data_IF_921870240056
#
_entry.id   IF_921870240056
#
_cell.length_a   1.000
_cell.length_b   1.000
_cell.length_c   1.000
_cell.angle_alpha   90.00
_cell.angle_beta   90.00
_cell.angle_gamma   90.00
#
_symmetry.space_group_name_H-M   'P 1'
#
loop_
_entity.id
_entity.type
_entity.pdbx_description
1 polymer ?
#
# COMPACT_ATOMS: atom_id res chain seq x y z
N UNK A 1 53.73 -11.56 -26.56
CA UNK A 1 52.93 -9.97 -25.76
C UNK A 1 53.64 -10.01 -24.39
N UNK A 2 54.08 -8.99 -23.64
CA UNK A 2 55.26 -9.19 -22.73
C UNK A 2 54.71 -9.12 -21.67
N UNK A 3 55.14 -9.91 -20.33
CA UNK A 3 53.88 -10.41 -19.23
C UNK A 3 53.80 -9.06 -18.89
N UNK A 4 54.43 -8.39 -18.19
CA UNK A 4 54.17 -6.72 -18.11
C UNK A 4 53.09 -5.69 -18.82
N UNK A 5 53.28 -6.08 -19.79
CA UNK A 5 52.01 -5.58 -20.71
C UNK A 5 50.68 -6.15 -20.39
N UNK A 6 50.59 -7.26 -20.49
CA UNK A 6 49.15 -7.92 -19.67
C UNK A 6 49.26 -7.58 -18.68
N UNK A 7 49.58 -7.38 -17.56
CA UNK A 7 49.66 -6.76 -16.18
C UNK A 7 48.92 -5.43 -16.19
N UNK A 8 49.68 -4.66 -16.97
CA UNK A 8 49.48 -3.29 -16.76
C UNK A 8 47.89 -2.76 -17.57
N UNK A 9 47.71 -3.86 -18.30
CA UNK A 9 46.27 -3.98 -19.49
C UNK A 9 45.35 -4.14 -18.24
N UNK A 10 45.61 -5.16 -17.62
CA UNK A 10 44.41 -5.74 -16.57
C UNK A 10 43.74 -4.76 -15.61
N UNK A 11 45.32 -4.35 -14.63
CA UNK A 11 45.30 -3.17 -13.93
C UNK A 11 44.44 -1.62 -14.56
N UNK A 12 44.42 -1.69 -15.40
CA UNK A 12 44.06 -0.42 -16.21
C UNK A 12 42.68 -0.95 -16.62
N UNK A 13 42.06 -2.05 -17.11
CA UNK A 13 41.08 -2.68 -17.18
C UNK A 13 39.83 -2.45 -15.51
N UNK A 14 40.58 -2.65 -14.43
CA UNK A 14 40.30 -2.83 -13.35
C UNK A 14 40.16 -1.64 -12.83
N UNK A 15 40.79 -0.55 -13.46
CA UNK A 15 40.24 0.76 -12.76
C UNK A 15 39.25 1.35 -13.22
N UNK A 16 38.88 0.94 -14.28
CA UNK A 16 37.26 1.60 -15.47
C UNK A 16 36.47 1.17 -14.78
N UNK A 17 36.52 -0.24 -14.14
CA UNK A 17 34.78 -0.54 -13.56
C UNK A 17 34.53 0.08 -12.16
N UNK A 18 35.26 0.94 -11.37
CA UNK A 18 35.34 1.25 -10.19
C UNK A 18 34.61 2.54 -10.19
N UNK A 19 34.40 3.17 -11.40
CA UNK A 19 34.05 4.70 -11.80
C UNK A 19 32.29 4.49 -11.90
N UNK A 20 31.93 3.26 -11.92
CA UNK A 20 30.17 3.55 -12.15
C UNK A 20 29.03 3.40 -10.64
N UNK A 21 29.68 3.70 -9.71
CA UNK A 21 28.63 4.07 -8.86
C UNK A 21 28.23 5.46 -8.92
N UNK A 22 27.67 5.86 -9.93
CA UNK A 22 27.26 7.56 -9.89
C UNK A 22 25.48 7.37 -9.13
N UNK A 23 25.59 7.91 -7.75
CA UNK A 23 24.21 7.90 -7.53
C UNK A 23 23.47 8.62 -8.16
N UNK A 24 22.22 8.38 -8.91
CA UNK A 24 21.37 9.82 -9.65
C UNK A 24 20.39 9.55 -8.59
N UNK A 25 20.34 10.80 -8.44
CA UNK A 25 19.51 11.28 -8.11
C UNK A 25 18.24 11.93 -8.87
N UNK A 26 17.57 11.44 -9.09
CA UNK A 26 16.27 11.73 -9.76
C UNK A 26 15.39 12.20 -9.15
N UNK A 27 15.39 13.73 -8.88
CA UNK A 27 14.52 14.45 -8.06
C UNK A 27 13.25 14.99 -8.72
N UNK A 28 11.99 14.21 -8.70
CA UNK A 28 10.91 13.98 -9.33
C UNK A 28 10.59 15.17 -9.21
N UNK A 29 10.20 16.09 -10.72
CA UNK A 29 9.78 17.29 -10.80
C UNK A 29 8.14 17.59 -10.74
N UNK A 30 7.77 16.60 -10.69
CA UNK A 30 5.88 15.88 -10.21
C UNK A 30 5.62 15.45 -9.32
N UNK A 31 6.54 14.92 -8.30
CA UNK A 31 5.72 14.46 -6.88
C UNK A 31 6.04 15.40 -5.80
N UNK A 32 5.27 15.08 -4.92
CA UNK A 32 5.19 16.04 -3.33
C UNK A 32 6.19 15.19 -2.46
N UNK A 33 7.54 15.85 -2.52
CA UNK A 33 8.62 15.07 -1.58
C UNK A 33 8.05 15.77 -0.24
N UNK A 34 8.55 15.30 0.86
CA UNK A 34 8.52 15.88 2.24
C UNK A 34 9.64 17.13 2.35
N UNK A 35 10.49 17.07 1.24
CA UNK A 35 11.00 19.10 1.43
C UNK A 35 10.07 19.82 0.58
N UNK A 36 9.02 19.67 0.35
CA UNK A 36 8.43 20.22 -0.46
C UNK A 36 7.48 20.44 0.14
N UNK A 37 6.44 19.23 0.63
CA UNK A 37 4.77 19.12 0.96
C UNK A 37 4.87 18.32 2.31
N UNK A 38 4.58 18.66 3.38
CA UNK A 38 3.22 19.43 3.42
C UNK A 38 4.31 20.72 4.22
N UNK A 39 4.40 22.05 3.95
CA UNK A 39 4.96 23.10 4.94
C UNK A 39 4.22 23.88 6.05
N UNK A 40 3.27 24.03 5.73
CA UNK A 40 1.84 25.31 6.31
C UNK A 40 0.99 24.26 7.04
N UNK A 41 0.56 24.80 8.00
CA UNK A 41 -0.98 23.97 8.77
C UNK A 41 -1.93 24.18 7.90
N UNK A 42 -1.98 24.83 6.93
CA UNK A 42 -3.25 24.66 5.96
C UNK A 42 -2.88 23.06 4.95
N UNK A 43 -1.56 22.60 4.84
CA UNK A 43 -1.10 21.40 3.69
C UNK A 43 -1.36 20.84 4.77
N UNK A 44 -0.58 21.15 6.20
CA UNK A 44 -0.84 19.33 7.41
C UNK A 44 -1.95 19.26 7.43
N UNK A 45 -3.22 20.30 7.83
CA UNK A 45 -4.28 20.04 7.67
C UNK A 45 -5.41 19.06 6.04
N UNK A 46 -5.04 19.87 5.24
CA UNK A 46 -5.11 18.94 3.65
C UNK A 46 -4.72 17.62 3.84
N UNK A 47 -3.45 17.20 4.14
CA UNK A 47 -2.95 15.89 4.09
C UNK A 47 -3.91 15.17 5.05
N UNK A 48 -4.17 15.31 6.26
CA UNK A 48 -5.19 14.79 6.91
C UNK A 48 -6.39 14.58 7.00
N UNK A 49 -7.00 15.59 5.63
CA UNK A 49 -8.13 15.10 5.59
C UNK A 49 -8.09 13.66 4.64
N UNK A 50 -7.09 13.68 3.94
CA UNK A 50 -6.90 12.51 3.48
C UNK A 50 -7.58 10.81 4.37
N UNK A 51 -6.62 11.29 5.24
CA UNK A 51 -6.63 10.46 6.39
C UNK A 51 -8.15 9.98 6.57
N UNK A 52 -8.92 11.42 7.04
CA UNK A 52 -10.30 11.06 7.34
C UNK A 52 -10.70 10.35 6.78
N UNK A 53 -11.01 10.97 4.87
CA UNK A 53 -11.29 10.33 4.06
C UNK A 53 -11.08 8.84 3.57
N UNK A 54 -10.35 8.03 3.95
CA UNK A 54 -9.56 7.08 3.96
C UNK A 54 -10.57 6.12 5.25
N UNK A 55 -10.56 6.96 6.74
CA UNK A 55 -11.02 6.05 7.65
C UNK A 55 -12.66 6.05 7.22
N UNK A 56 -13.35 6.99 6.80
CA UNK A 56 -14.50 6.97 6.39
C UNK A 56 -14.65 5.93 5.25
N UNK A 57 -13.98 5.83 4.22
CA UNK A 57 -14.30 4.62 3.34
C UNK A 57 -14.14 3.21 4.15
N UNK A 58 -13.29 2.89 4.73
CA UNK A 58 -12.90 2.52 5.83
C UNK A 58 -14.20 1.69 6.62
N UNK A 59 -14.87 2.34 7.36
CA UNK A 59 -15.65 1.95 8.45
C UNK A 59 -17.39 2.08 7.23
N UNK A 60 -17.81 2.77 6.38
CA UNK A 60 -18.40 2.59 6.13
C UNK A 60 -19.40 1.31 5.59
N UNK A 61 -18.21 0.44 4.64
CA UNK A 61 -18.50 -0.42 4.42
C UNK A 61 -18.05 -1.60 4.59
N UNK A 62 -16.55 -1.45 4.16
CA UNK A 62 -15.37 -2.77 4.51
C UNK A 62 -15.45 -3.44 5.90
N UNK A 63 -15.29 -2.23 6.87
CA UNK A 63 -15.62 -2.82 8.62
C UNK A 63 -16.37 -3.22 8.97
N UNK A 64 -17.83 -2.46 8.67
CA UNK A 64 -18.92 -2.59 9.00
C UNK A 64 -19.31 -4.29 8.47
N UNK A 65 -19.57 -4.26 7.01
CA UNK A 65 -19.63 -5.83 6.74
C UNK A 65 -19.39 -6.81 7.47
N UNK A 66 -17.55 -6.51 7.77
CA UNK A 66 -16.73 -7.61 8.46
C UNK A 66 -17.32 -7.53 9.47
N UNK A 67 -17.42 -6.89 10.29
CA UNK A 67 -17.80 -6.62 11.79
C UNK A 67 -19.39 -7.48 11.72
N UNK A 68 -20.17 -6.96 11.50
CA UNK A 68 -21.90 -7.22 11.53
C UNK A 68 -22.29 -8.16 11.06
N UNK A 69 -21.78 -8.40 9.77
CA UNK A 69 -22.48 -9.90 9.50
C UNK A 69 -21.77 -11.45 10.05
N UNK A 70 -20.03 -10.97 10.45
CA UNK A 70 -19.25 -11.88 11.40
C UNK A 70 -20.02 -12.26 12.57
N UNK A 71 -20.59 -11.43 13.29
CA UNK A 71 -21.48 -11.22 14.40
C UNK A 71 -22.79 -12.05 14.28
N UNK A 72 -23.40 -12.65 15.40
CA UNK A 72 -24.81 -12.94 14.96
C UNK A 72 -25.89 -11.76 15.26
N UNK A 73 -25.29 -9.98 14.90
CA UNK A 73 -26.29 -8.86 14.83
C UNK A 73 -27.07 -9.03 13.19
N UNK A 74 -26.02 -9.26 12.29
CA UNK A 74 -26.93 -8.73 11.26
C UNK A 74 -26.93 -10.29 9.61
N UNK A 75 -27.68 -10.43 9.38
CA UNK A 75 -27.92 -11.45 8.01
C UNK A 75 -28.28 -10.95 6.97
N UNK A 76 -27.33 -11.45 5.48
CA UNK A 76 -27.20 -10.69 4.49
C UNK A 76 -28.08 -12.00 3.88
N UNK A 77 -29.19 -12.34 4.01
CA UNK A 77 -29.41 -13.89 2.91
C UNK A 77 -30.11 -13.87 1.72
N UNK A 78 -29.28 -14.87 0.58
CA UNK A 78 -29.68 -14.48 -0.85
C UNK A 78 -31.60 -14.54 -1.01
N UNK A 79 -31.93 -13.51 -1.72
CA UNK A 79 -33.25 -14.05 -2.23
C UNK A 79 -33.27 -13.65 -3.59
N UNK A 80 -33.75 -14.85 -3.99
CA UNK A 80 -33.61 -14.71 -5.92
C UNK A 80 -32.69 -14.71 -6.63
N UNK A 81 -31.57 -14.97 -6.41
CA UNK A 81 -30.31 -14.01 -7.06
C UNK A 81 -29.84 -13.17 -6.20
N UNK A 82 -30.43 -12.21 -5.44
CA UNK A 82 -29.83 -10.42 -4.93
C UNK A 82 -29.33 -11.43 -3.66
N UNK A 83 -28.14 -10.39 -3.27
CA UNK A 83 -27.33 -10.42 -2.40
C UNK A 83 -26.15 -11.67 -2.43
N UNK A 84 -26.40 -12.11 -3.55
CA UNK A 84 -25.23 -13.59 -3.96
C UNK A 84 -23.98 -13.21 -3.53
N UNK A 85 -23.15 -12.42 -4.12
CA UNK A 85 -21.66 -11.74 -3.77
C UNK A 85 -20.84 -13.00 -3.94
N UNK A 86 -21.01 -13.96 -4.94
CA UNK A 86 -20.39 -14.68 -4.90
C UNK A 86 -20.06 -15.87 -3.29
N UNK A 87 -21.13 -16.01 -2.49
CA UNK A 87 -21.31 -16.14 -1.01
C UNK A 87 -20.88 -15.38 -0.11
N UNK A 88 -20.59 -14.17 -0.45
CA UNK A 88 -19.22 -14.01 0.59
C UNK A 88 -20.15 -13.73 1.82
N UNK A 89 -21.39 -13.04 2.04
CA UNK A 89 -22.09 -12.55 2.86
C UNK A 89 -22.49 -13.71 3.64
N UNK A 90 -22.82 -15.14 3.17
CA UNK A 90 -23.21 -16.25 3.70
C UNK A 90 -21.54 -16.92 4.50
N UNK A 91 -20.40 -16.61 3.45
CA UNK A 91 -18.84 -17.03 4.48
C UNK A 91 -19.03 -16.16 5.15
N UNK A 92 -19.33 -15.22 5.34
CA UNK A 92 -18.99 -14.32 6.66
C UNK A 92 -20.05 -15.03 8.02
N UNK A 93 -21.03 -15.00 7.83
CA UNK A 93 -21.74 -15.26 8.44
C UNK A 93 -21.86 -16.44 8.98
N UNK A 94 -21.11 -17.78 8.23
CA UNK A 94 -21.24 -19.31 8.65
C UNK A 94 -19.65 -18.95 9.14
N UNK A 95 -18.78 -17.99 9.38
CA UNK A 95 -17.07 -18.08 9.74
C UNK A 95 -16.12 -19.01 8.99
N UNK A 96 -16.58 -19.38 7.73
CA UNK A 96 -16.21 -20.38 6.47
C UNK A 96 -15.29 -19.53 5.89
N UNK A 97 -15.27 -17.98 5.87
CA UNK A 97 -14.02 -17.26 4.97
C UNK A 97 -12.60 -18.07 5.53
N UNK A 98 -11.94 -17.09 4.47
CA UNK A 98 -10.19 -17.36 4.42
C UNK A 98 -9.58 -16.17 3.96
N UNK A 99 -8.28 -16.17 3.78
CA UNK A 99 -7.57 -14.91 3.78
C UNK A 99 -7.99 -14.27 2.61
N UNK A 100 -8.28 -14.91 1.49
CA UNK A 100 -8.31 -14.07 0.41
C UNK A 100 -10.25 -13.70 0.34
N UNK A 101 -10.99 -14.03 0.98
CA UNK A 101 -12.23 -13.37 1.10
C UNK A 101 -12.23 -11.86 1.07
N UNK A 102 -13.30 -11.83 -0.02
CA UNK A 102 -13.29 -10.16 -0.60
C UNK A 102 -13.08 -9.07 0.32
N UNK A 103 -13.96 -9.33 1.69
CA UNK A 103 -14.38 -8.29 2.66
C UNK A 103 -13.08 -8.46 3.83
N UNK A 104 -12.81 -9.28 3.98
CA UNK A 104 -11.42 -9.68 4.78
C UNK A 104 -10.22 -8.89 4.06
N UNK A 105 -10.25 -9.24 3.37
CA UNK A 105 -8.67 -8.31 2.00
C UNK A 105 -9.32 -7.02 2.25
N UNK A 106 -10.75 -6.61 2.10
CA UNK A 106 -10.53 -5.25 1.87
C UNK A 106 -10.61 -4.75 3.27
N UNK A 107 -10.99 -5.34 4.31
CA UNK A 107 -10.64 -4.41 5.87
C UNK A 107 -9.02 -4.32 5.93
N UNK A 108 -8.19 -6.02 5.25
CA UNK A 108 -6.59 -5.67 5.53
C UNK A 108 -6.07 -4.76 5.29
N UNK A 109 -6.57 -4.34 3.35
CA UNK A 109 -5.50 -3.60 2.60
C UNK A 109 -6.03 -1.76 3.15
N UNK A 110 -7.71 -1.86 3.28
CA UNK A 110 -7.86 -0.12 4.03
C UNK A 110 -6.93 -0.07 5.07
N UNK A 111 -7.34 -0.98 6.36
CA UNK A 111 -6.36 -0.87 7.28
C UNK A 111 -5.18 -0.42 7.26
N UNK A 112 -4.00 -0.87 6.76
CA UNK A 112 -2.68 -0.91 6.11
C UNK A 112 -2.55 0.07 5.53
N UNK A 113 -3.30 0.71 4.64
CA UNK A 113 -3.10 1.78 3.81
C UNK A 113 -3.83 3.08 4.34
N UNK A 114 -4.53 3.07 5.57
CA UNK A 114 -4.25 4.12 6.44
C UNK A 114 -3.23 4.05 7.22
N UNK A 115 -2.04 3.33 7.77
CA UNK A 115 -1.25 3.40 8.70
C UNK A 115 -0.41 3.75 7.88
N UNK A 116 -0.39 3.24 6.34
CA UNK A 116 0.68 4.37 5.63
C UNK A 116 0.49 5.70 5.08
N UNK A 117 -0.95 6.09 5.28
CA UNK A 117 -1.15 7.36 5.08
C UNK A 117 -0.32 8.15 6.74
N UNK A 118 -0.84 7.25 7.57
CA UNK A 118 -0.19 8.38 8.54
C UNK A 118 1.30 8.07 8.92
N UNK A 119 1.66 7.19 8.36
CA UNK A 119 3.49 7.05 8.40
C UNK A 119 3.95 8.02 7.79
N UNK A 120 3.08 8.80 6.47
CA UNK A 120 3.82 9.65 5.79
C UNK A 120 3.39 11.13 6.52
N UNK A 121 2.84 11.59 7.55
CA UNK A 121 1.98 12.57 7.92
C UNK A 121 3.29 12.78 9.11
N UNK A 122 4.34 11.95 9.81
CA UNK A 122 5.24 12.17 10.99
C UNK A 122 6.39 12.67 10.55
#
# INVERSE_FOLDING_TARGET
>A
MNKNLKRFLIVMAAGLFMSSCHKIEVKPNSLYTEDVFPKTDAEFQSVMGTIYTSLRGHYSLGYWFAQEISSDEAILPVYGGNWFDGQGYIQLHRHNWNKDHGWITTVWNDANSIVGLCNQTT
#
